data_IF_626226430812
#
_entry.id   IF_626226430812
#
_cell.length_a   1.000
_cell.length_b   1.000
_cell.length_c   1.000
_cell.angle_alpha   90.00
_cell.angle_beta   90.00
_cell.angle_gamma   90.00
#
_symmetry.space_group_name_H-M   'P 1'
#
loop_
_entity.id
_entity.type
_entity.pdbx_description
1 polymer ?
#
# COMPACT_ATOMS: atom_id res chain seq x y z
N UNK A 1 66.27 -14.84 -35.87
CA UNK A 1 65.37 -15.49 -34.81
C UNK A 1 65.87 -14.82 -34.02
N UNK A 2 65.23 -13.95 -33.13
CA UNK A 2 65.72 -13.15 -32.37
C UNK A 2 63.50 -13.15 -31.39
N UNK A 3 63.47 -13.94 -30.90
CA UNK A 3 62.35 -14.29 -29.38
C UNK A 3 61.58 -12.72 -28.70
N UNK A 4 60.80 -12.61 -29.40
CA UNK A 4 60.06 -11.35 -28.53
C UNK A 4 59.26 -12.06 -27.37
N UNK A 5 59.37 -11.48 -25.85
CA UNK A 5 58.54 -11.97 -25.00
C UNK A 5 57.79 -10.84 -24.50
N UNK A 6 56.70 -11.44 -24.57
CA UNK A 6 55.66 -11.02 -23.99
C UNK A 6 55.51 -10.34 -22.45
N UNK A 7 55.92 -9.85 -21.71
CA UNK A 7 55.53 -9.35 -20.27
C UNK A 7 53.92 -9.20 -20.22
N UNK A 8 53.21 -10.12 -20.03
CA UNK A 8 51.67 -10.49 -19.35
C UNK A 8 51.95 -9.21 -18.18
N UNK A 9 51.49 -7.93 -18.18
CA UNK A 9 51.19 -7.31 -16.69
C UNK A 9 49.55 -7.66 -16.12
N UNK A 10 49.35 -8.34 -15.08
CA UNK A 10 48.56 -8.39 -14.41
C UNK A 10 48.02 -6.97 -13.55
N UNK A 11 46.81 -6.56 -14.30
CA UNK A 11 46.18 -5.53 -13.46
C UNK A 11 45.22 -6.09 -12.78
N UNK A 12 45.99 -5.27 -11.45
CA UNK A 12 44.77 -6.01 -10.24
C UNK A 12 43.11 -5.50 -10.55
N UNK A 13 42.27 -6.56 -10.61
CA UNK A 13 40.77 -5.65 -10.81
C UNK A 13 40.54 -5.75 -9.11
N UNK A 14 40.34 -4.29 -9.12
CA UNK A 14 39.65 -3.74 -7.89
C UNK A 14 38.11 -3.78 -7.54
N UNK A 15 37.95 -4.81 -7.01
CA UNK A 15 35.86 -5.21 -6.67
C UNK A 15 35.98 -3.92 -6.10
N UNK A 16 34.81 -3.22 -6.88
CA UNK A 16 34.36 -2.18 -5.98
C UNK A 16 33.21 -2.31 -5.32
N UNK A 17 33.36 -2.79 -3.81
CA UNK A 17 32.16 -3.34 -3.36
C UNK A 17 30.86 -2.12 -3.53
N UNK A 18 30.03 -2.58 -4.08
CA UNK A 18 28.67 -1.33 -4.57
C UNK A 18 28.56 -1.03 -2.83
N UNK A 19 28.45 0.32 -2.86
CA UNK A 19 27.83 1.27 -1.51
C UNK A 19 26.67 0.55 -1.25
N UNK A 20 26.25 -0.06 -0.02
CA UNK A 20 25.07 -0.50 0.75
C UNK A 20 24.29 0.93 0.53
N UNK A 21 23.11 0.98 0.09
CA UNK A 21 22.33 2.14 0.20
C UNK A 21 22.01 2.43 1.61
N UNK A 22 21.45 3.82 1.83
CA UNK A 22 20.97 3.96 3.22
C UNK A 22 19.79 3.11 3.65
N UNK A 23 20.51 2.90 4.96
CA UNK A 23 18.84 2.77 6.10
C UNK A 23 18.95 3.46 7.14
N UNK A 24 17.20 3.84 7.48
CA UNK A 24 17.31 5.01 8.69
C UNK A 24 18.21 4.35 9.44
N UNK A 25 18.40 5.18 11.07
CA UNK A 25 18.94 5.08 11.98
C UNK A 25 18.22 5.15 13.31
N UNK A 26 16.80 5.93 13.22
CA UNK A 26 16.09 6.22 14.45
C UNK A 26 14.55 6.87 13.62
N UNK A 27 13.85 6.58 14.10
CA UNK A 27 12.15 7.52 13.87
C UNK A 27 11.66 7.70 14.96
N UNK A 28 11.05 9.13 14.59
CA UNK A 28 10.41 9.62 15.50
C UNK A 28 8.73 9.54 15.54
N UNK A 29 7.98 8.91 16.29
CA UNK A 29 6.77 8.65 16.34
C UNK A 29 6.04 10.22 16.02
N UNK A 30 4.86 10.09 15.56
CA UNK A 30 3.96 11.38 15.49
C UNK A 30 2.43 10.28 15.56
N UNK A 31 1.53 11.22 15.90
CA UNK A 31 0.03 10.88 15.53
C UNK A 31 -0.68 12.13 14.41
N UNK A 32 -0.91 11.14 13.61
CA UNK A 32 -1.71 11.90 12.35
C UNK A 32 -3.10 10.88 12.56
N UNK A 33 -4.09 11.54 12.17
CA UNK A 33 -5.43 10.99 12.11
C UNK A 33 -5.99 10.08 12.76
N UNK A 34 -4.80 9.84 14.10
CA UNK A 34 -5.31 9.07 15.52
C UNK A 34 -4.24 7.82 14.67
N UNK A 35 -3.45 7.32 13.97
CA UNK A 35 -2.83 5.99 13.36
C UNK A 35 -1.03 6.76 14.12
N UNK A 36 -0.70 6.11 14.30
CA UNK A 36 0.84 5.85 14.74
C UNK A 36 1.72 5.74 13.92
N UNK A 37 2.49 7.44 12.71
CA UNK A 37 3.41 6.92 11.97
C UNK A 37 4.44 7.51 12.61
N UNK A 38 5.64 6.21 12.09
CA UNK A 38 6.78 6.39 12.19
C UNK A 38 7.93 7.12 11.37
N UNK A 39 7.93 8.27 11.60
CA UNK A 39 8.52 9.08 10.36
C UNK A 39 10.56 9.07 10.89
N UNK A 40 11.17 8.75 9.68
CA UNK A 40 12.62 8.73 9.71
C UNK A 40 13.32 10.31 10.09
N UNK A 41 13.46 10.02 10.93
CA UNK A 41 14.45 11.52 11.75
C UNK A 41 14.95 12.23 11.02
N UNK A 42 15.17 11.88 9.77
CA UNK A 42 16.13 12.17 8.66
C UNK A 42 15.20 13.36 7.82
N UNK A 43 13.77 12.63 7.77
CA UNK A 43 12.83 13.89 7.41
C UNK A 43 12.18 14.77 8.42
N UNK A 44 12.20 14.82 9.35
CA UNK A 44 12.26 15.64 10.62
C UNK A 44 13.31 17.31 10.64
N UNK A 45 14.52 16.60 10.75
CA UNK A 45 15.37 18.14 10.56
C UNK A 45 16.48 18.41 9.45
N UNK A 46 17.17 19.03 9.75
CA UNK A 46 18.55 19.37 8.39
C UNK A 46 18.29 19.02 6.98
N UNK A 47 18.63 18.61 6.08
CA UNK A 47 18.57 19.11 4.54
C UNK A 47 17.44 18.49 4.17
N UNK A 48 16.56 17.46 4.32
CA UNK A 48 15.29 16.54 3.99
C UNK A 48 13.82 17.20 4.33
N UNK A 49 14.29 18.23 5.38
CA UNK A 49 13.33 18.51 6.34
C UNK A 49 11.85 18.66 5.69
N UNK A 50 12.54 19.78 4.88
CA UNK A 50 11.33 20.41 3.96
C UNK A 50 10.50 19.30 2.98
N UNK A 51 11.32 18.26 2.17
CA UNK A 51 10.69 17.32 1.48
C UNK A 51 10.12 16.24 2.48
N UNK A 52 10.57 16.17 3.49
CA UNK A 52 9.81 15.10 4.65
C UNK A 52 8.54 15.84 4.81
N UNK A 53 8.29 16.93 5.26
CA UNK A 53 7.10 18.20 5.60
C UNK A 53 6.27 17.99 4.61
N UNK A 54 6.69 17.76 3.24
CA UNK A 54 5.79 17.60 1.96
C UNK A 54 5.27 16.43 2.03
N UNK A 55 5.71 15.17 2.00
CA UNK A 55 5.32 13.97 2.29
C UNK A 55 4.19 13.44 3.62
N UNK A 56 4.61 14.29 4.73
CA UNK A 56 4.05 14.37 5.70
C UNK A 56 2.28 14.96 5.32
N UNK A 57 2.38 15.83 4.91
CA UNK A 57 1.05 16.52 4.44
C UNK A 57 0.38 15.75 3.59
N UNK A 58 0.99 15.17 2.32
CA UNK A 58 0.28 14.44 1.74
C UNK A 58 -0.14 13.25 2.36
N UNK A 59 0.57 12.56 3.04
CA UNK A 59 0.05 11.49 4.05
C UNK A 59 -0.73 11.82 4.71
N UNK A 60 -0.79 12.75 5.48
CA UNK A 60 -2.48 13.40 6.25
C UNK A 60 -3.36 13.43 5.66
N UNK A 61 -3.35 14.21 4.58
CA UNK A 61 -4.38 14.13 3.59
C UNK A 61 -5.48 12.86 2.97
N UNK A 62 -4.27 12.10 3.03
CA UNK A 62 -4.85 10.42 2.38
C UNK A 62 -5.65 10.27 3.76
N UNK A 63 -4.78 9.69 4.74
CA UNK A 63 -5.77 9.70 6.28
C UNK A 63 -6.81 10.73 6.32
N UNK A 64 -6.82 11.78 6.28
CA UNK A 64 -7.80 11.99 5.97
C UNK A 64 -9.26 11.96 4.83
N UNK A 65 -8.63 11.57 3.98
CA UNK A 65 -9.97 11.15 3.19
C UNK A 65 -10.49 9.61 3.56
N UNK A 66 -9.41 8.81 4.02
CA UNK A 66 -9.74 7.42 4.47
C UNK A 66 -10.72 7.87 5.82
N UNK A 67 -10.52 8.42 7.00
CA UNK A 67 -10.92 8.74 8.30
C UNK A 67 -12.66 9.11 8.05
N UNK A 68 -12.81 9.77 6.82
CA UNK A 68 -14.15 10.67 6.66
C UNK A 68 -14.97 9.38 5.96
N UNK A 69 -14.28 8.53 4.97
CA UNK A 69 -15.39 7.27 4.55
C UNK A 69 -15.47 6.53 5.32
N UNK A 70 -14.29 5.86 5.99
CA UNK A 70 -14.68 4.31 6.51
C UNK A 70 -15.20 4.71 7.75
N UNK A 71 -16.08 3.75 7.86
CA UNK A 71 -17.02 3.83 9.29
C UNK A 71 -16.64 3.30 10.16
N UNK A 72 -16.41 4.12 11.51
CA UNK A 72 -16.08 4.35 12.65
C UNK A 72 -15.94 3.10 13.14
N UNK A 73 -16.17 1.87 13.18
CA UNK A 73 -15.58 0.94 14.07
C UNK A 73 -14.57 0.15 13.60
N UNK A 74 -14.61 0.00 11.86
CA UNK A 74 -13.44 -0.45 11.07
C UNK A 74 -12.39 0.80 11.47
N UNK A 75 -12.65 1.76 11.18
CA UNK A 75 -11.31 2.93 11.04
C UNK A 75 -10.75 2.70 12.15
N UNK A 76 -11.21 2.28 13.44
CA UNK A 76 -10.07 2.36 14.54
C UNK A 76 -9.99 1.21 14.78
N UNK A 77 -9.80 0.11 13.68
CA UNK A 77 -9.17 -1.37 13.98
C UNK A 77 -8.10 -0.75 12.76
N UNK A 78 -8.73 0.19 11.66
CA UNK A 78 -7.52 0.82 10.47
C UNK A 78 -6.40 1.75 11.31
N UNK A 79 -6.36 2.02 12.33
CA UNK A 79 -6.01 3.23 13.71
C UNK A 79 -4.97 2.36 14.18
N UNK A 80 -4.96 1.22 14.40
CA UNK A 80 -4.27 0.04 15.21
C UNK A 80 -2.65 -0.13 14.36
N UNK A 81 -3.13 -0.31 12.97
CA UNK A 81 -2.11 -0.27 12.25
C UNK A 81 -1.18 0.58 12.19
N UNK A 82 0.18 0.15 12.33
CA UNK A 82 1.33 1.27 12.12
C UNK A 82 1.73 1.48 10.73
N UNK A 83 2.03 2.80 10.15
CA UNK A 83 2.54 3.35 9.20
C UNK A 83 4.10 3.86 9.58
N UNK A 84 4.98 3.35 8.81
CA UNK A 84 6.37 4.09 8.74
C UNK A 84 7.01 4.63 7.38
N UNK A 85 7.73 5.60 7.66
CA UNK A 85 7.43 6.47 6.47
C UNK A 85 9.17 7.28 6.44
N UNK A 86 10.00 6.78 5.60
CA UNK A 86 11.29 6.83 5.31
C UNK A 86 11.55 7.87 3.67
N UNK A 87 12.80 8.06 4.25
CA UNK A 87 13.66 8.98 3.35
C UNK A 87 14.26 8.05 2.10
N UNK A 88 15.01 6.67 2.54
CA UNK A 88 14.87 5.47 1.60
C UNK A 88 15.16 4.25 2.21
N UNK A 89 14.20 3.13 2.53
CA UNK A 89 15.20 1.90 2.94
C UNK A 89 16.07 0.71 2.64
N UNK A 90 17.05 0.78 1.98
CA UNK A 90 18.54 0.17 1.27
C UNK A 90 17.30 -0.05 -0.09
N UNK A 91 17.34 -0.90 -0.43
CA UNK A 91 16.78 -1.45 -1.87
C UNK A 91 15.01 -1.67 -1.56
N UNK A 92 14.26 -1.25 -1.07
CA UNK A 92 12.86 -0.63 -0.49
C UNK A 92 12.52 0.16 -1.70
N UNK A 93 11.08 0.15 -2.23
CA UNK A 93 10.83 0.91 -3.35
C UNK A 93 9.40 1.83 -3.22
N UNK A 94 8.56 0.34 -3.27
CA UNK A 94 7.25 0.16 -3.55
C UNK A 94 6.44 0.57 -2.08
N UNK A 95 5.40 1.11 -1.90
CA UNK A 95 4.81 0.95 -0.79
C UNK A 95 4.49 -0.34 -0.93
N UNK A 96 4.26 -1.29 0.45
CA UNK A 96 3.91 -2.28 1.14
C UNK A 96 3.98 -2.56 2.26
N UNK A 97 2.51 -3.13 2.89
CA UNK A 97 2.53 -3.91 4.11
C UNK A 97 3.64 -5.37 4.45
N UNK A 98 4.19 -5.26 5.45
CA UNK A 98 4.99 -6.38 5.73
C UNK A 98 3.94 -7.22 6.58
N UNK A 99 3.54 -8.61 6.13
CA UNK A 99 3.17 -9.63 7.43
C UNK A 99 3.82 -10.17 8.44
N UNK A 100 5.32 -9.85 8.01
CA UNK A 100 5.98 -11.04 8.99
C UNK A 100 7.32 -10.56 9.44
N UNK A 101 8.55 -10.89 10.27
CA UNK A 101 9.84 -10.61 10.38
C UNK A 101 10.34 -11.61 9.69
N UNK A 102 10.04 -12.73 9.12
CA UNK A 102 10.73 -13.64 8.37
C UNK A 102 11.18 -13.14 7.08
N UNK A 103 10.95 -13.10 6.26
CA UNK A 103 11.48 -12.20 4.81
C UNK A 103 12.24 -11.15 5.00
N UNK A 104 11.97 -10.04 6.31
CA UNK A 104 12.46 -9.08 6.69
C UNK A 104 14.10 -9.31 7.29
N UNK A 105 14.18 -10.17 7.83
CA UNK A 105 15.21 -10.88 8.55
C UNK A 105 16.30 -11.70 7.42
N UNK A 106 15.40 -12.45 6.57
CA UNK A 106 16.38 -12.61 5.45
C UNK A 106 16.68 -12.20 4.35
N UNK A 107 16.33 -10.59 4.36
CA UNK A 107 16.80 -9.65 3.65
C UNK A 107 17.72 -8.52 4.11
N UNK A 108 18.01 -8.36 5.57
CA UNK A 108 18.76 -7.62 6.55
C UNK A 108 18.10 -6.62 6.56
N UNK A 109 16.65 -6.29 6.88
CA UNK A 109 15.78 -5.16 7.53
C UNK A 109 15.64 -5.62 8.66
N UNK A 110 15.29 -4.49 9.56
CA UNK A 110 14.79 -4.55 10.65
C UNK A 110 13.26 -5.36 10.77
N UNK A 111 13.07 -6.35 11.49
CA UNK A 111 12.06 -7.21 11.58
C UNK A 111 11.11 -6.21 12.80
N UNK A 112 11.26 -5.17 12.96
CA UNK A 112 10.23 -4.25 13.75
C UNK A 112 9.31 -3.61 12.68
N UNK A 113 9.64 -3.52 11.08
CA UNK A 113 8.90 -3.09 10.15
C UNK A 113 7.69 -4.35 10.40
N UNK A 114 7.62 -5.59 10.62
CA UNK A 114 6.44 -6.79 10.64
C UNK A 114 5.61 -5.92 11.39
N UNK A 115 4.22 -6.11 10.35
CA UNK A 115 2.36 -5.82 10.57
C UNK A 115 2.40 -4.29 10.61
N UNK A 116 3.52 -3.67 10.00
CA UNK A 116 3.29 -2.05 9.04
C UNK A 116 3.11 -1.93 7.98
N UNK A 117 2.23 -0.86 7.66
CA UNK A 117 2.37 -0.31 6.31
C UNK A 117 3.78 0.47 6.03
N UNK A 118 4.28 0.24 5.28
CA UNK A 118 5.74 1.33 5.20
C UNK A 118 5.43 1.91 3.89
N UNK A 119 6.56 3.09 3.40
CA UNK A 119 6.57 4.03 2.85
C UNK A 119 7.86 4.09 2.32
N UNK A 120 8.75 3.16 1.84
CA UNK A 120 9.96 3.08 2.13
C UNK A 120 11.17 4.51 1.59
N UNK A 121 10.24 4.90 0.42
CA UNK A 121 10.87 6.07 -0.32
C UNK A 121 9.92 7.29 -0.42
N UNK A 122 9.64 8.32 0.03
CA UNK A 122 9.14 9.84 -0.17
C UNK A 122 9.24 9.81 -1.47
N UNK A 123 10.63 9.64 -2.09
CA UNK A 123 10.46 10.40 -3.52
C UNK A 123 9.23 9.71 -4.56
N UNK A 124 9.52 8.32 -3.98
CA UNK A 124 8.60 7.49 -5.28
C UNK A 124 7.22 7.78 -4.56
N UNK A 125 6.92 7.80 -2.97
CA UNK A 125 5.20 8.81 -2.92
C UNK A 125 4.95 9.97 -3.18
N UNK A 126 5.95 10.63 -3.71
CA UNK A 126 5.67 12.52 -3.53
C UNK A 126 5.41 12.06 -5.23
N UNK A 127 5.52 11.09 -6.29
CA UNK A 127 5.59 11.14 -7.60
C UNK A 127 4.56 11.61 -8.66
N UNK A 128 4.43 12.94 -9.06
CA UNK A 128 3.22 13.10 -9.66
C UNK A 128 1.69 11.80 -10.65
N UNK A 129 2.78 11.31 -11.28
CA UNK A 129 1.93 9.93 -12.10
C UNK A 129 1.19 9.08 -10.82
N UNK A 130 2.49 8.64 -10.13
CA UNK A 130 1.47 7.82 -8.64
C UNK A 130 0.04 8.43 -7.87
N UNK A 131 0.66 9.89 -7.79
CA UNK A 131 -0.68 10.33 -6.77
C UNK A 131 -1.60 10.93 -7.91
N UNK A 132 -1.76 10.63 -8.75
CA UNK A 132 -3.20 10.51 -9.97
C UNK A 132 -3.37 9.15 -10.18
N UNK A 133 -2.63 8.30 -10.34
CA UNK A 133 -3.06 7.13 -10.77
C UNK A 133 -3.70 6.01 -9.61
N UNK A 134 -2.95 6.25 -8.22
CA UNK A 134 -3.12 5.86 -7.19
C UNK A 134 -3.57 6.36 -5.98
N UNK A 135 -4.29 6.82 -6.10
CA UNK A 135 -5.22 8.72 -5.16
C UNK A 135 -5.31 7.44 -3.74
N UNK A 136 -5.31 6.28 -3.81
CA UNK A 136 -5.82 5.58 -2.89
C UNK A 136 -4.93 4.27 -2.38
N UNK A 137 -3.61 4.49 -3.16
CA UNK A 137 -2.66 3.25 -2.56
C UNK A 137 -2.62 2.83 -1.00
N UNK A 138 -2.60 4.11 -0.26
CA UNK A 138 -2.50 4.19 1.25
C UNK A 138 -3.76 2.93 1.80
N UNK A 139 -4.49 3.35 1.04
CA UNK A 139 -5.69 2.93 1.79
C UNK A 139 -5.52 1.06 1.21
N UNK A 140 -4.86 0.91 0.31
CA UNK A 140 -4.42 -0.86 -0.41
C UNK A 140 -3.77 -0.93 0.63
N UNK A 141 -2.92 -0.41 1.46
CA UNK A 141 -2.17 -1.13 2.20
C UNK A 141 -2.22 -1.76 3.46
N UNK A 142 -3.34 -0.50 4.10
CA UNK A 142 -3.82 -0.56 5.24
C UNK A 142 -5.11 -1.45 5.52
N UNK A 143 -5.55 -1.87 3.81
CA UNK A 143 -6.43 -3.09 4.30
C UNK A 143 -5.72 -4.22 3.74
N UNK A 144 -4.82 -4.55 3.20
CA UNK A 144 -3.48 -6.21 3.70
C UNK A 144 -3.71 -6.11 4.96
N UNK A 145 -3.10 -4.66 5.83
CA UNK A 145 -3.07 -5.27 7.37
C UNK A 145 -4.57 -5.08 8.02
N UNK A 146 -5.60 -4.58 7.60
CA UNK A 146 -6.84 -4.97 7.83
C UNK A 146 -7.41 -6.38 7.64
N UNK A 147 -6.81 -6.92 6.72
CA UNK A 147 -6.61 -8.80 6.09
C UNK A 147 -6.32 -9.63 7.28
N UNK A 148 -4.55 -9.14 7.22
CA UNK A 148 -3.89 -10.01 8.47
C UNK A 148 -4.34 -9.89 9.45
N UNK A 149 -4.05 -8.48 10.05
CA UNK A 149 -4.70 -8.19 11.69
C UNK A 149 -5.81 -8.03 12.29
N UNK A 150 -6.83 -8.14 11.75
CA UNK A 150 -8.37 -8.07 12.01
C UNK A 150 -9.20 -9.39 11.55
N UNK A 151 -9.42 -9.48 10.30
CA UNK A 151 -10.38 -10.73 9.96
C UNK A 151 -9.46 -11.92 9.46
N UNK A 152 -7.90 -12.19 9.37
CA UNK A 152 -7.11 -13.09 8.81
C UNK A 152 -7.29 -13.18 7.56
N UNK A 153 -6.09 -13.67 7.01
CA UNK A 153 -5.57 -14.24 5.47
C UNK A 153 -6.62 -14.65 5.03
N UNK A 154 -6.82 -15.55 6.06
CA UNK A 154 -7.90 -17.21 5.70
C UNK A 154 -9.34 -16.62 5.53
N UNK A 155 -9.82 -15.38 6.13
CA UNK A 155 -10.97 -15.23 5.80
C UNK A 155 -11.84 -16.15 5.01
N UNK A 156 -12.47 -17.28 5.05
CA UNK A 156 -13.33 -18.21 3.77
C UNK A 156 -14.08 -17.34 3.04
N UNK A 157 -14.77 -16.15 3.61
CA UNK A 157 -15.51 -14.89 2.46
C UNK A 157 -14.84 -14.83 1.37
N UNK A 158 -13.62 -14.14 1.58
CA UNK A 158 -12.99 -13.48 0.75
C UNK A 158 -11.98 -14.63 -0.21
N UNK A 159 -11.36 -15.78 0.17
CA UNK A 159 -11.10 -16.63 -0.49
C UNK A 159 -12.08 -17.06 -1.50
N UNK A 160 -13.50 -17.19 -1.20
CA UNK A 160 -14.67 -17.58 -1.78
C UNK A 160 -14.79 -16.63 -2.60
N UNK A 161 -14.72 -14.84 -2.49
CA UNK A 161 -15.58 -14.23 -3.91
C UNK A 161 -14.47 -13.99 -4.68
N UNK A 162 -12.67 -14.39 -4.15
CA UNK A 162 -11.78 -14.35 -5.20
C UNK A 162 -11.13 -15.44 -5.84
N UNK A 163 -11.85 -16.61 -5.52
CA UNK A 163 -11.69 -17.67 -5.91
C UNK A 163 -12.63 -17.31 -7.51
N UNK A 164 -14.30 -16.94 -7.15
CA UNK A 164 -15.31 -16.43 -7.73
C UNK A 164 -14.57 -15.49 -9.18
N UNK A 165 -14.29 -14.15 -8.51
CA UNK A 165 -13.46 -13.04 -9.32
C UNK A 165 -12.82 -13.66 -10.70
N UNK A 166 -11.60 -14.45 -10.13
CA UNK A 166 -10.49 -15.11 -11.13
C UNK A 166 -10.85 -16.08 -12.03
N UNK A 167 -11.64 -16.89 -11.39
CA UNK A 167 -12.67 -17.75 -12.41
C UNK A 167 -13.03 -17.60 -13.52
N UNK A 168 -14.01 -16.15 -13.11
CA UNK A 168 -15.32 -15.87 -14.11
C UNK A 168 -14.39 -15.40 -15.82
N UNK A 169 -12.97 -15.00 -15.31
CA UNK A 169 -12.41 -14.64 -16.42
C UNK A 169 -12.55 -13.51 -17.04
N UNK A 170 -13.95 -12.56 -16.37
CA UNK A 170 -13.62 -11.41 -16.61
C UNK A 170 -12.65 -10.04 -16.61
N UNK A 171 -11.92 -10.65 -15.74
CA UNK A 171 -10.52 -9.66 -14.98
C UNK A 171 -9.47 -9.86 -15.91
N UNK A 172 -9.47 -10.56 -16.72
CA UNK A 172 -8.15 -11.10 -17.13
C UNK A 172 -7.79 -9.63 -18.46
N UNK A 173 -8.09 -8.71 -18.68
CA UNK A 173 -7.89 -7.38 -19.50
C UNK A 173 -9.25 -6.44 -19.19
N UNK A 174 -8.86 -4.99 -18.38
CA UNK A 174 -9.79 -4.31 -18.32
C UNK A 174 -8.84 -2.93 -18.28
N UNK A 175 -10.03 -2.22 -18.48
CA UNK A 175 -9.68 -0.75 -18.42
C UNK A 175 -8.74 -0.62 -17.14
N UNK A 176 -7.43 0.33 -17.63
CA UNK A 176 -7.19 1.12 -16.11
C UNK A 176 -7.17 2.45 -16.56
N UNK A 177 -6.69 2.73 -15.22
CA UNK A 177 -6.73 4.64 -15.07
C UNK A 177 -5.82 5.48 -16.50
N UNK A 178 -5.04 4.78 -16.75
CA UNK A 178 -4.32 5.16 -17.72
C UNK A 178 -5.06 5.03 -19.08
N UNK A 179 -5.79 4.53 -19.55
CA UNK A 179 -6.72 4.55 -20.43
C UNK A 179 -6.24 2.35 -21.47
N UNK A 180 -5.35 2.30 -20.92
CA UNK A 180 -4.93 0.87 -21.37
C UNK A 180 -6.09 -0.04 -20.98
N UNK A 181 -5.80 -1.24 -21.56
CA UNK A 181 -6.38 -2.28 -21.55
C UNK A 181 -5.27 -3.64 -20.52
N UNK A 182 -5.30 -4.08 -19.31
CA UNK A 182 -4.57 -4.49 -18.42
C UNK A 182 -5.69 -5.69 -18.16
N UNK A 183 -4.19 -6.58 -17.00
CA UNK A 183 -5.01 -7.84 -16.45
C UNK A 183 -5.15 -7.02 -15.11
N UNK A 184 -6.24 -7.78 -14.33
CA UNK A 184 -6.71 -6.70 -13.27
C UNK A 184 -5.59 -7.11 -12.02
N UNK A 185 -4.74 -6.73 -11.21
CA UNK A 185 -3.96 -6.63 -9.83
C UNK A 185 -4.53 -7.82 -9.22
N UNK A 186 -5.92 -7.91 -8.75
CA UNK A 186 -6.68 -8.24 -7.84
C UNK A 186 -6.63 -10.17 -8.66
N UNK A 187 -6.23 -10.25 -9.64
CA UNK A 187 -6.07 -11.22 -10.09
C UNK A 187 -4.75 -12.37 -9.09
N UNK A 188 -3.93 -11.52 -8.91
CA UNK A 188 -2.89 -12.11 -8.44
C UNK A 188 -3.01 -13.18 -7.09
N UNK A 189 -3.75 -12.55 -6.00
CA UNK A 189 -3.81 -13.73 -5.09
C UNK A 189 -5.28 -12.93 -3.91
N UNK A 190 -5.48 -13.68 -3.36
CA UNK A 190 -7.33 -13.19 -2.60
C UNK A 190 -6.59 -11.95 -1.65
N UNK A 191 -5.26 -11.53 -1.02
CA UNK A 191 -5.02 -10.09 -0.04
C UNK A 191 -4.66 -8.99 -1.45
N UNK A 192 -4.39 -8.99 -2.66
CA UNK A 192 -4.43 -7.83 -3.69
C UNK A 192 -5.81 -7.99 -3.77
N UNK A 193 -6.75 -8.95 -4.03
CA UNK A 193 -7.94 -8.70 -4.40
C UNK A 193 -8.61 -7.82 -3.49
N UNK A 194 -8.19 -8.29 -2.21
CA UNK A 194 -9.17 -7.37 -1.19
C UNK A 194 -9.00 -5.55 -0.69
N UNK A 195 -7.43 -5.46 -1.14
CA UNK A 195 -7.21 -4.40 -1.33
C UNK A 195 -7.59 -3.52 -2.37
N UNK A 196 -7.21 -3.97 -3.63
CA UNK A 196 -7.57 -3.32 -4.44
C UNK A 196 -9.37 -3.24 -4.78
N UNK A 197 -10.27 -4.04 -4.20
CA UNK A 197 -11.69 -3.99 -4.42
C UNK A 197 -12.17 -3.11 -3.46
N UNK A 198 -11.32 -3.02 -2.41
CA UNK A 198 -11.45 -1.83 -0.58
C UNK A 198 -10.64 -0.57 -1.69
N UNK A 199 -10.34 -0.17 -2.31
CA UNK A 199 -10.07 1.09 -2.98
C UNK A 199 -11.68 1.59 -4.17
N UNK A 200 -11.92 0.29 -4.76
CA UNK A 200 -12.87 0.77 -5.21
C UNK A 200 -14.47 0.85 -4.73
N UNK A 201 -14.34 0.34 -3.38
CA UNK A 201 -15.38 0.95 -2.28
C UNK A 201 -15.64 1.87 -1.83
N UNK A 202 -14.41 2.36 -0.97
CA UNK A 202 -14.26 3.94 -0.45
C UNK A 202 -14.21 4.93 -1.41
N UNK A 203 -13.20 4.70 -2.43
CA UNK A 203 -12.48 5.54 -3.33
C UNK A 203 -12.50 5.38 -4.74
N UNK A 204 -11.63 5.32 -5.24
CA UNK A 204 -10.95 4.95 -6.50
C UNK A 204 -10.18 4.25 -6.64
N UNK A 205 -9.79 2.70 -7.58
CA UNK A 205 -9.00 2.33 -7.88
C UNK A 205 -8.44 2.57 -9.49
N UNK A 206 -7.14 2.18 -9.63
CA UNK A 206 -6.93 2.35 -10.83
C UNK A 206 -6.92 1.10 -11.99
N UNK A 207 -7.33 0.19 -11.69
CA UNK A 207 -8.16 -0.82 -12.60
C UNK A 207 -9.87 -1.27 -12.55
N UNK A 208 -10.49 -0.99 -13.37
CA UNK A 208 -12.21 -1.57 -13.27
C UNK A 208 -12.52 -2.80 -12.56
N UNK A 209 -13.42 -2.58 -11.93
CA UNK A 209 -14.34 -1.38 -11.23
C UNK A 209 -13.46 -0.37 -10.43
N UNK A 210 -13.77 1.32 -11.11
CA UNK A 210 -12.91 1.75 -10.37
C UNK A 210 -13.47 2.58 -9.35
N UNK A 211 -14.37 2.49 -9.11
CA UNK A 211 -15.58 3.32 -8.07
C UNK A 211 -16.85 2.23 -7.86
N UNK A 212 -17.71 3.18 -6.29
CA UNK A 212 -18.09 1.85 -5.84
C UNK A 212 -19.44 1.74 -6.49
N UNK A 213 -19.72 2.98 -7.35
CA UNK A 213 -21.14 2.47 -8.20
C UNK A 213 -20.71 1.55 -9.43
N UNK A 214 -19.61 1.16 -10.04
CA UNK A 214 -19.14 0.41 -10.66
C UNK A 214 -18.99 -0.69 -10.58
N UNK A 215 -18.50 -1.05 -9.20
CA UNK A 215 -17.77 -2.40 -8.67
C UNK A 215 -19.56 -2.73 -7.96
N UNK A 216 -20.55 -2.00 -7.22
CA UNK A 216 -21.81 -2.49 -7.22
C UNK A 216 -22.50 -3.25 -8.85
N UNK A 217 -22.34 -2.67 -9.50
CA UNK A 217 -23.09 -3.06 -10.80
C UNK A 217 -22.48 -3.99 -11.74
N UNK A 218 -20.92 -4.08 -11.47
CA UNK A 218 -20.94 -5.30 -11.57
C UNK A 218 -20.34 -6.35 -11.37
N UNK A 219 -20.44 -5.91 -9.78
CA UNK A 219 -19.79 -7.56 -8.98
C UNK A 219 -20.24 -7.44 -7.60
N UNK A 220 -21.91 -7.46 -7.26
CA UNK A 220 -23.03 -7.35 -6.64
C UNK A 220 -22.61 -7.99 -5.06
N UNK A 221 -22.23 -8.95 -5.53
CA UNK A 221 -22.09 -10.07 -3.81
C UNK A 221 -20.67 -9.53 -3.69
N UNK A 222 -19.90 -9.25 -4.31
CA UNK A 222 -18.52 -8.14 -3.83
C UNK A 222 -18.79 -6.82 -3.06
N UNK A 223 -19.51 -6.10 -3.30
CA UNK A 223 -20.05 -5.15 -2.64
C UNK A 223 -20.53 -5.49 -1.60
N UNK A 224 -21.73 -6.60 -1.21
CA UNK A 224 -22.17 -6.93 -0.24
C UNK A 224 -21.21 -7.45 0.93
N UNK A 225 -20.11 -7.93 0.43
CA UNK A 225 -19.15 -8.61 1.52
C UNK A 225 -18.21 -7.46 1.58
N UNK A 226 -18.12 -6.29 0.94
CA UNK A 226 -17.45 -5.27 1.32
C UNK A 226 -18.63 -4.32 2.26
N UNK A 227 -19.67 -4.28 1.94
CA UNK A 227 -20.13 -3.87 3.09
C UNK A 227 -20.70 -4.58 4.51
N UNK A 228 -20.16 -6.17 4.25
CA UNK A 228 -20.33 -6.65 5.58
C UNK A 228 -18.85 -6.75 6.37
N UNK A 229 -18.39 -6.33 5.59
CA UNK A 229 -16.33 -6.99 6.18
C UNK A 229 -16.47 -5.23 6.99
N UNK A 230 -16.60 -4.20 6.28
CA UNK A 230 -16.24 -2.78 6.15
C UNK A 230 -17.28 -2.03 6.90
N UNK A 231 -18.70 -2.19 6.33
CA UNK A 231 -19.74 -1.27 7.03
C UNK A 231 -20.34 -0.59 5.71
N UNK A 232 -21.32 0.30 5.90
CA UNK A 232 -21.82 0.75 4.62
C UNK A 232 -20.97 1.99 4.52
N UNK A 233 -21.09 2.53 3.07
CA UNK A 233 -20.89 3.24 2.94
C UNK A 233 -21.34 4.61 3.49
N UNK A 234 -20.89 6.16 3.65
CA UNK A 234 -20.99 7.35 3.81
C UNK A 234 -22.61 7.67 2.50
N UNK A 235 -23.97 7.75 4.05
CA UNK A 235 -25.13 8.37 2.92
C UNK A 235 -25.57 6.45 2.92
N UNK A 236 -25.20 5.87 2.45
CA UNK A 236 -25.93 4.59 2.07
C UNK A 236 -27.06 3.92 3.66
N UNK A 237 -26.30 4.70 4.67
CA UNK A 237 -27.11 4.32 6.17
C UNK A 237 -28.83 3.60 5.55
N UNK A 238 -29.67 2.77 5.70
CA UNK A 238 -30.90 3.02 6.07
C UNK A 238 -31.49 3.91 6.58
N UNK A 239 -32.45 4.77 5.52
CA UNK A 239 -32.90 5.85 6.50
C UNK A 239 -33.34 5.28 8.01
N UNK A 240 -32.90 6.41 8.85
CA UNK A 240 -32.98 6.45 10.36
C UNK A 240 -34.71 7.24 10.39
N UNK A 241 -35.47 6.11 10.81
CA UNK A 241 -36.85 6.77 11.10
C UNK A 241 -36.61 8.22 11.55
N UNK A 242 -37.15 9.19 10.74
CA UNK A 242 -37.48 10.56 11.43
C UNK A 242 -38.55 10.55 11.81
N UNK A 243 -38.52 10.15 12.90
CA UNK A 243 -40.11 10.67 13.98
C UNK A 243 -40.48 11.59 13.22
N UNK A 244 -41.84 11.41 12.62
CA UNK A 244 -42.31 12.96 12.51
C UNK A 244 -42.67 13.49 13.00
N UNK A 245 -42.85 14.71 13.47
CA UNK A 245 -43.76 15.27 15.01
C UNK A 245 -45.01 14.98 14.71
#
# INVERSE_FOLDING_TARGET
>A
MKYILLLLALLPVTVVAAEKKPLPTAHTNRSIEGWTVRVDDRLVKGEHAAVGARALKLLEARLVAIAVVVPKKSLAKLRTITIQLDLNHGDLRVMQYHPDAGWLKEHGYSETLAKCVHIPKIEDFLEPEGIHSQPWVVLHELAHGFHDQIIGFDEPRVIAAWKKFRDSGKYKSVLTVSGNMHEHYGLTDEKEFFAELTESYFGSNDFYPFVAGELKQAEPEIFSLLVDIWGSLPGIAPPKFRGQP
#
